data_IF_280683459646
#
_entry.id   IF_280683459646
#
_cell.length_a   1.000
_cell.length_b   1.000
_cell.length_c   1.000
_cell.angle_alpha   90.00
_cell.angle_beta   90.00
_cell.angle_gamma   90.00
#
_symmetry.space_group_name_H-M   'P 1'
#
loop_
_entity.id
_entity.type
_entity.pdbx_description
1 polymer ?
#
# COMPACT_ATOMS: atom_id res chain seq x y z
N UNK A 1 22.61 6.73 -22.16
CA UNK A 1 23.80 5.63 -20.66
C UNK A 1 25.24 5.86 -20.51
N UNK A 2 25.55 6.80 -22.00
CA UNK A 2 27.07 7.19 -22.05
C UNK A 2 27.49 8.62 -20.89
N UNK A 3 26.31 9.10 -21.16
CA UNK A 3 27.20 10.79 -20.26
C UNK A 3 26.98 10.02 -18.58
N UNK A 4 25.74 8.98 -18.14
CA UNK A 4 25.56 8.56 -16.67
C UNK A 4 27.40 8.31 -16.45
N UNK A 5 27.59 7.08 -17.57
CA UNK A 5 28.53 6.55 -16.97
C UNK A 5 29.28 7.14 -17.12
N UNK A 6 29.70 8.60 -17.74
CA UNK A 6 31.18 8.99 -17.80
C UNK A 6 30.87 9.90 -16.51
N UNK A 7 29.56 10.50 -16.25
CA UNK A 7 29.40 11.02 -14.99
C UNK A 7 30.12 10.08 -13.75
N UNK A 8 29.94 8.75 -13.68
CA UNK A 8 30.08 7.65 -12.75
C UNK A 8 31.40 7.33 -12.40
N UNK A 9 32.30 7.34 -13.61
CA UNK A 9 33.16 7.00 -14.19
C UNK A 9 34.54 7.71 -14.27
N UNK A 10 34.22 8.66 -14.95
CA UNK A 10 35.38 10.00 -14.76
C UNK A 10 35.42 10.86 -13.69
N UNK A 11 33.98 10.68 -12.88
CA UNK A 11 34.14 12.53 -11.91
C UNK A 11 33.44 11.30 -10.94
N UNK A 12 33.19 11.93 -9.65
CA UNK A 12 32.21 11.76 -8.32
C UNK A 12 30.69 12.28 -7.81
N UNK A 13 30.43 11.53 -8.41
CA UNK A 13 28.89 11.35 -7.52
C UNK A 13 28.67 11.19 -6.41
N UNK A 14 28.79 12.25 -5.69
CA UNK A 14 28.76 11.95 -4.38
C UNK A 14 27.21 11.93 -3.71
N UNK A 15 26.05 12.27 -4.36
CA UNK A 15 24.55 12.05 -4.27
C UNK A 15 23.64 12.19 -5.01
N UNK A 16 22.69 11.41 -4.76
CA UNK A 16 21.36 11.86 -6.35
C UNK A 16 19.90 12.15 -5.06
N UNK A 17 19.30 13.22 -4.93
CA UNK A 17 18.10 13.86 -4.58
C UNK A 17 16.85 13.57 -5.36
N UNK A 18 15.93 12.24 -5.76
CA UNK A 18 15.37 11.82 -6.39
C UNK A 18 14.01 12.76 -6.28
N UNK A 19 13.16 13.37 -7.22
CA UNK A 19 11.65 14.73 -7.00
C UNK A 19 10.97 13.48 -7.69
N UNK A 20 9.38 13.84 -6.90
CA UNK A 20 8.62 12.94 -7.76
C UNK A 20 7.99 14.44 -8.57
N UNK A 21 6.85 12.99 -9.08
CA UNK A 21 6.29 14.21 -10.37
C UNK A 21 5.32 15.02 -9.44
N UNK A 22 5.25 16.30 -10.06
CA UNK A 22 4.50 17.32 -9.02
C UNK A 22 5.42 18.39 -8.42
N UNK A 23 6.45 18.25 -8.11
CA UNK A 23 7.56 19.57 -7.87
C UNK A 23 7.51 20.60 -8.68
N UNK A 24 7.19 20.43 -9.77
CA UNK A 24 6.69 21.53 -11.19
C UNK A 24 5.36 21.88 -11.74
N UNK A 25 4.15 21.35 -11.13
CA UNK A 25 3.45 21.31 -11.52
C UNK A 25 3.15 22.93 -11.24
N UNK A 26 2.33 23.54 -12.14
CA UNK A 26 1.61 22.94 -13.28
C UNK A 26 2.74 23.07 -14.55
N UNK A 27 3.82 23.40 -14.70
CA UNK A 27 4.86 24.04 -15.85
C UNK A 27 5.29 22.35 -16.38
N UNK A 28 5.46 21.23 -15.24
CA UNK A 28 6.22 20.32 -15.65
C UNK A 28 5.74 19.20 -14.80
N UNK A 29 4.84 18.13 -15.49
CA UNK A 29 4.14 16.90 -14.46
C UNK A 29 5.51 15.50 -14.37
N UNK A 30 6.65 15.96 -14.77
CA UNK A 30 7.74 14.52 -14.86
C UNK A 30 8.59 14.27 -13.37
N UNK A 31 8.81 13.90 -13.27
CA UNK A 31 9.73 13.43 -12.22
C UNK A 31 11.35 13.94 -12.66
N UNK A 32 11.67 14.35 -11.23
CA UNK A 32 13.48 15.35 -11.39
C UNK A 32 14.07 14.96 -10.24
N UNK A 33 15.72 15.06 -11.08
CA UNK A 33 16.20 14.96 -9.61
C UNK A 33 17.29 16.33 -9.57
N UNK A 34 18.35 16.03 -8.42
CA UNK A 34 19.29 16.57 -8.39
C UNK A 34 20.37 15.69 -7.92
N UNK A 35 21.61 16.14 -8.91
CA UNK A 35 22.60 15.44 -8.82
C UNK A 35 24.02 16.04 -8.18
N UNK A 36 24.43 15.63 -7.22
CA UNK A 36 25.55 16.44 -6.47
C UNK A 36 27.09 15.30 -6.54
N UNK A 37 27.72 16.04 -7.54
CA UNK A 37 28.69 15.72 -8.07
C UNK A 37 29.86 16.95 -7.99
N UNK A 38 31.68 16.06 -8.21
CA UNK A 38 33.00 16.69 -7.94
C UNK A 38 33.77 16.30 -9.13
N UNK A 39 33.86 17.01 -10.48
CA UNK A 39 34.70 17.02 -11.06
C UNK A 39 36.30 16.57 -10.95
N UNK A 40 36.56 15.11 -11.37
CA UNK A 40 38.29 14.34 -11.74
C UNK A 40 38.30 13.48 -10.29
N UNK A 41 37.32 13.39 -9.65
CA UNK A 41 37.70 11.92 -8.76
C UNK A 41 36.84 10.77 -9.03
N UNK A 42 36.71 9.77 -8.20
CA UNK A 42 36.44 8.47 -8.07
C UNK A 42 35.34 8.39 -7.71
N UNK A 43 33.74 7.95 -7.94
CA UNK A 43 32.61 7.77 -7.29
C UNK A 43 33.16 5.90 -6.55
N UNK A 44 32.75 5.97 -5.41
CA UNK A 44 32.59 5.02 -4.55
C UNK A 44 31.53 4.41 -4.47
N UNK A 45 30.59 5.49 -3.05
CA UNK A 45 29.33 4.73 -2.86
C UNK A 45 28.52 6.07 -3.46
N UNK A 46 27.02 6.05 -3.93
CA UNK A 46 26.57 7.46 -4.00
C UNK A 46 25.23 7.13 -2.98
N UNK A 47 25.35 8.33 -2.30
CA UNK A 47 23.98 9.06 -1.62
C UNK A 47 22.57 8.78 -2.43
N UNK A 48 21.88 8.57 -2.11
CA UNK A 48 20.62 8.34 -2.48
C UNK A 48 19.44 8.98 -1.44
N UNK A 49 18.58 9.92 -1.89
CA UNK A 49 17.37 10.63 -1.29
C UNK A 49 16.09 10.28 -1.81
N UNK A 50 14.96 10.11 -1.55
CA UNK A 50 13.82 9.41 -2.32
C UNK A 50 12.77 10.52 -1.84
N UNK A 51 12.52 11.95 -2.40
CA UNK A 51 11.91 12.69 -1.82
C UNK A 51 10.46 11.92 -2.12
N UNK A 52 9.35 12.66 -1.31
CA UNK A 52 8.18 12.08 -1.17
C UNK A 52 7.32 13.90 -1.67
N UNK A 53 7.46 14.45 -0.93
CA UNK A 53 6.94 15.75 -0.69
C UNK A 53 8.07 16.79 -0.21
N UNK A 54 7.72 18.21 -1.10
CA UNK A 54 8.40 19.39 -0.64
C UNK A 54 7.65 20.36 -0.38
N UNK A 55 6.52 19.75 0.60
CA UNK A 55 5.94 21.21 1.47
C UNK A 55 4.67 21.32 0.75
N UNK A 56 4.56 21.43 -0.48
CA UNK A 56 3.38 21.52 -1.55
C UNK A 56 2.62 20.47 -2.17
N UNK A 57 1.32 20.20 -2.14
CA UNK A 57 0.70 19.22 -2.97
C UNK A 57 1.21 19.13 -3.92
N UNK A 58 1.24 18.03 -4.69
CA UNK A 58 2.11 17.25 -6.09
C UNK A 58 0.80 17.53 -7.30
N UNK A 59 -0.62 18.47 -7.02
CA UNK A 59 -1.47 18.53 -8.30
C UNK A 59 -1.18 20.48 -8.45
N UNK A 60 -1.59 20.66 -9.69
CA UNK A 60 -1.07 21.88 -10.21
C UNK A 60 -1.95 23.18 -9.47
N UNK A 61 -2.26 23.13 -8.60
CA UNK A 61 -2.94 24.06 -7.44
C UNK A 61 -1.03 24.13 -6.72
N UNK A 62 -0.44 23.11 -6.36
CA UNK A 62 0.97 23.28 -5.19
C UNK A 62 0.30 24.30 -4.17
N UNK A 63 -0.61 23.99 -3.17
CA UNK A 63 -1.23 23.89 -2.07
C UNK A 63 0.00 23.96 -1.10
N UNK A 64 0.07 24.83 -0.41
CA UNK A 64 1.48 24.77 1.21
C UNK A 64 0.90 23.55 1.72
N UNK A 65 1.10 22.33 2.11
CA UNK A 65 0.99 21.32 2.88
C UNK A 65 2.07 21.13 4.18
N UNK A 66 1.60 19.99 4.89
CA UNK A 66 2.59 20.18 6.41
C UNK A 66 3.74 18.75 6.17
N UNK A 67 3.79 18.15 5.12
CA UNK A 67 4.27 16.85 4.22
C UNK A 67 5.33 17.97 3.79
N UNK A 68 6.82 17.60 4.31
CA UNK A 68 7.90 18.16 3.88
C UNK A 68 9.09 17.65 4.31
N UNK A 69 9.55 17.06 2.91
CA UNK A 69 11.31 16.18 3.22
C UNK A 69 12.27 17.29 2.99
N UNK A 70 12.14 18.41 2.48
CA UNK A 70 13.62 18.94 2.35
C UNK A 70 14.15 19.50 3.75
N UNK A 71 13.82 19.34 4.96
CA UNK A 71 14.53 19.53 6.29
C UNK A 71 15.29 18.33 6.60
N UNK A 72 14.41 17.01 6.29
CA UNK A 72 15.17 15.68 6.26
C UNK A 72 16.27 15.69 5.50
N UNK A 73 15.97 15.81 3.83
CA UNK A 73 17.38 15.95 3.36
C UNK A 73 18.48 16.53 3.51
N UNK A 74 18.19 17.96 3.72
CA UNK A 74 19.60 18.75 4.71
C UNK A 74 20.20 17.87 5.94
N UNK A 75 19.15 17.73 6.66
CA UNK A 75 19.90 17.17 7.97
C UNK A 75 20.50 16.01 7.78
N UNK A 76 19.96 14.73 7.26
CA UNK A 76 20.56 13.73 6.35
C UNK A 76 22.06 13.89 5.63
N UNK A 77 21.71 14.90 4.73
CA UNK A 77 23.45 15.30 3.80
C UNK A 77 24.14 15.69 4.92
N UNK A 78 24.16 16.79 5.54
CA UNK A 78 25.31 16.93 6.76
C UNK A 78 25.83 16.14 7.69
N UNK A 79 24.77 15.34 8.08
CA UNK A 79 24.89 14.23 8.85
C UNK A 79 25.45 12.66 8.52
N UNK A 80 25.78 12.64 6.40
CA UNK A 80 25.80 11.46 6.09
C UNK A 80 26.38 10.46 6.36
N UNK A 81 27.65 10.84 6.88
CA UNK A 81 28.68 10.36 7.73
C UNK A 81 29.27 10.56 8.94
N UNK A 82 28.34 10.73 9.77
CA UNK A 82 28.20 10.73 11.45
C UNK A 82 27.56 9.21 11.82
N UNK A 83 28.66 8.51 12.46
CA UNK A 83 28.25 7.33 12.62
C UNK A 83 27.14 7.05 13.70
N UNK A 84 27.32 8.37 14.39
CA UNK A 84 25.88 8.04 15.22
C UNK A 84 24.62 8.35 15.02
N UNK A 85 24.69 9.34 14.51
CA UNK A 85 23.64 9.90 13.37
C UNK A 85 22.77 8.96 12.77
N UNK A 86 23.82 7.84 12.08
CA UNK A 86 23.35 6.50 11.39
C UNK A 86 22.75 5.35 12.01
N UNK A 87 23.72 5.38 13.18
CA UNK A 87 23.37 4.62 14.51
C UNK A 87 21.98 4.79 15.18
N UNK A 88 21.73 5.65 15.51
CA UNK A 88 20.42 6.52 15.86
C UNK A 88 19.44 5.63 14.90
N UNK A 89 19.29 5.90 13.42
CA UNK A 89 18.37 6.04 13.04
C UNK A 89 18.11 4.67 12.68
N UNK A 90 19.43 3.94 12.56
CA UNK A 90 19.31 2.30 11.76
C UNK A 90 18.18 2.14 13.25
N UNK A 91 18.61 1.85 14.30
CA UNK A 91 17.90 1.96 15.88
C UNK A 91 16.53 2.05 15.85
N UNK A 92 16.26 3.81 15.08
CA UNK A 92 14.59 3.51 15.06
C UNK A 92 13.95 3.07 14.31
N UNK A 93 14.52 2.80 12.70
CA UNK A 93 14.27 2.18 12.13
C UNK A 93 13.51 0.69 12.38
N UNK A 94 14.31 0.08 13.04
CA UNK A 94 14.65 -1.85 13.93
C UNK A 94 13.42 -1.62 14.68
N UNK A 95 13.28 -0.51 15.50
CA UNK A 95 12.23 -0.44 16.25
C UNK A 95 10.87 -0.41 16.03
N UNK A 96 10.84 0.79 14.66
CA UNK A 96 9.64 1.15 14.10
C UNK A 96 9.36 -0.50 13.04
N UNK A 97 9.98 -0.91 12.60
CA UNK A 97 9.73 -2.30 11.98
C UNK A 97 9.43 -3.71 13.13
N UNK A 98 9.94 -3.48 14.22
CA UNK A 98 9.44 -4.55 15.40
C UNK A 98 7.92 -3.83 15.88
N UNK A 99 7.17 -2.42 15.60
CA UNK A 99 6.21 -2.74 16.41
C UNK A 99 5.29 -2.84 15.36
N UNK A 100 5.67 -2.29 13.85
CA UNK A 100 4.78 -2.65 12.62
C UNK A 100 4.55 -4.81 12.39
N UNK A 101 5.90 -5.38 12.57
CA UNK A 101 5.20 -6.53 12.14
C UNK A 101 3.92 -7.04 12.79
N UNK A 102 3.76 -7.48 14.10
CA UNK A 102 2.89 -7.69 14.74
C UNK A 102 1.55 -7.07 14.09
N UNK A 103 1.35 -5.96 14.19
CA UNK A 103 -0.09 -4.80 13.53
C UNK A 103 -0.18 -5.35 11.92
N UNK A 104 0.77 -5.66 11.17
CA UNK A 104 0.44 -5.93 9.86
C UNK A 104 0.33 -7.23 9.73
N UNK A 105 0.68 -7.97 10.42
CA UNK A 105 -0.11 -9.35 10.33
C UNK A 105 -1.39 -9.22 10.95
N UNK A 106 -2.01 -8.92 12.26
CA UNK A 106 -3.07 -8.83 12.60
C UNK A 106 -3.83 -7.58 11.65
N UNK A 107 -3.83 -6.96 10.85
CA UNK A 107 -4.15 -6.74 10.08
C UNK A 107 -4.34 -7.20 8.54
N UNK A 108 -3.86 -8.75 8.40
CA UNK A 108 -3.74 -9.36 6.82
C UNK A 108 -5.03 -10.66 7.77
N UNK A 109 -4.87 -10.60 9.12
CA UNK A 109 -5.51 -11.96 9.99
C UNK A 109 -7.22 -11.35 9.77
N UNK A 110 -7.55 -10.25 9.92
CA UNK A 110 -8.41 -9.04 9.88
C UNK A 110 -8.82 -9.34 8.04
N UNK A 111 -8.63 -8.79 7.44
CA UNK A 111 -9.08 -8.77 5.84
C UNK A 111 -9.47 -10.11 6.08
N UNK A 112 -8.49 -11.54 6.11
CA UNK A 112 -8.66 -12.70 5.99
C UNK A 112 -10.52 -13.49 6.50
N UNK A 113 -10.54 -12.50 7.45
CA UNK A 113 -11.70 -12.70 8.36
C UNK A 113 -13.12 -12.33 7.68
N UNK A 114 -12.40 -10.82 7.43
CA UNK A 114 -13.76 -10.07 6.11
C UNK A 114 -14.33 -10.46 5.33
N UNK A 115 -13.33 -11.05 4.73
CA UNK A 115 -13.77 -11.55 3.46
C UNK A 115 -14.39 -12.91 3.67
N UNK A 116 -14.11 -13.76 4.66
CA UNK A 116 -14.90 -15.12 5.16
C UNK A 116 -16.34 -14.47 5.68
N UNK A 117 -16.37 -13.36 6.19
CA UNK A 117 -17.98 -12.90 6.73
C UNK A 117 -18.71 -12.52 5.59
N UNK A 118 -17.50 -11.99 4.62
CA UNK A 118 -18.74 -11.19 3.17
C UNK A 118 -18.95 -12.27 2.55
N UNK A 119 -18.10 -13.92 2.41
CA UNK A 119 -19.00 -14.89 1.76
C UNK A 119 -20.09 -15.27 2.47
N UNK A 120 -19.99 -15.51 3.69
CA UNK A 120 -21.22 -15.89 4.77
C UNK A 120 -22.18 -15.31 4.88
N UNK A 121 -22.26 -14.01 4.48
CA UNK A 121 -23.13 -13.00 4.42
C UNK A 121 -23.78 -12.88 2.85
N UNK A 122 -22.73 -12.99 1.98
CA UNK A 122 -23.93 -13.43 0.57
C UNK A 122 -24.60 -15.02 0.63
N UNK A 123 -24.13 -16.08 1.33
CA UNK A 123 -24.86 -17.24 1.08
C UNK A 123 -25.90 -17.06 2.54
N UNK A 124 -25.69 -16.69 3.40
CA UNK A 124 -26.61 -16.70 4.64
C UNK A 124 -28.08 -15.55 4.33
N UNK A 125 -28.33 -15.69 3.18
CA UNK A 125 -29.63 -15.58 2.31
C UNK A 125 -30.40 -16.43 2.50
N UNK A 126 -30.65 -17.10 3.47
CA UNK A 126 -31.72 -18.30 3.58
C UNK A 126 -32.59 -17.87 3.90
N UNK A 127 -33.15 -17.65 2.60
CA UNK A 127 -34.72 -17.35 2.77
C UNK A 127 -35.63 -16.09 2.05
N UNK A 128 -35.46 -16.29 0.32
CA UNK A 128 -36.80 -15.89 -0.40
C UNK A 128 -37.51 -16.58 -0.52
N UNK A 129 -37.36 -17.54 0.42
CA UNK A 129 -38.29 -18.62 0.06
C UNK A 129 -39.36 -19.39 1.26
N UNK A 130 -39.15 -18.88 2.51
CA UNK A 130 -39.72 -19.42 3.43
C UNK A 130 -41.29 -18.65 3.96
N UNK A 131 -41.01 -17.24 3.97
CA UNK A 131 -41.85 -16.05 4.71
C UNK A 131 -42.69 -15.29 3.61
N UNK A 132 -42.40 -15.12 2.35
CA UNK A 132 -42.82 -13.69 1.51
C UNK A 132 -43.84 -14.33 0.57
N UNK A 133 -44.26 -15.42 0.56
CA UNK A 133 -45.94 -15.97 0.42
C UNK A 133 -46.91 -15.62 1.12
N UNK A 134 -47.11 -14.80 2.26
CA UNK A 134 -48.17 -14.36 2.86
C UNK A 134 -48.34 -12.58 3.20
N UNK A 135 -47.85 -12.09 2.46
CA UNK A 135 -48.53 -10.81 2.36
C UNK A 135 -48.03 -9.77 1.40
N UNK A 136 -48.32 -10.00 0.45
CA UNK A 136 -48.06 -8.89 -0.40
C UNK A 136 -48.58 -7.22 -0.20
N UNK A 137 -48.08 -6.99 0.91
CA UNK A 137 -48.69 -5.26 0.23
C UNK A 137 -47.47 -4.23 0.33
N UNK A 138 -47.01 -3.75 -0.73
CA UNK A 138 -46.61 -2.14 -1.10
C UNK A 138 -44.84 -1.88 -0.54
N UNK A 139 -44.24 -1.48 -1.78
CA UNK A 139 -43.61 -0.95 -2.31
C UNK A 139 -42.28 -1.15 -1.08
N UNK A 140 -41.35 -1.72 -0.84
CA UNK A 140 -39.70 -0.62 -0.55
C UNK A 140 -38.89 -1.78 -1.58
N UNK A 141 -37.48 -1.00 -1.88
CA UNK A 141 -36.53 -1.35 -2.31
C UNK A 141 -35.69 -2.12 -1.58
N UNK A 142 -35.89 -3.13 -1.31
CA UNK A 142 -35.17 -4.08 -0.73
C UNK A 142 -33.91 -4.14 -1.14
N UNK A 143 -32.76 -4.01 -0.33
CA UNK A 143 -31.40 -4.52 -0.98
C UNK A 143 -31.20 -6.00 -0.35
N UNK A 144 -30.26 -6.40 -1.82
CA UNK A 144 -30.29 -7.97 -1.28
C UNK A 144 -29.00 -8.29 -0.18
N UNK A 145 -28.48 -7.20 0.26
CA UNK A 145 -27.87 -7.31 1.54
C UNK A 145 -28.17 -7.68 2.88
N UNK A 146 -29.95 -7.23 3.10
CA UNK A 146 -30.03 -7.53 4.40
C UNK A 146 -31.13 -8.74 4.80
N UNK A 147 -30.41 -9.67 4.26
CA UNK A 147 -30.74 -11.72 4.07
C UNK A 147 -29.66 -12.31 4.77
N UNK A 148 -28.49 -11.84 5.32
CA UNK A 148 -27.92 -12.51 6.07
C UNK A 148 -28.35 -12.40 7.63
N UNK A 149 -27.80 -13.91 8.49
CA UNK A 149 -27.97 -13.55 10.01
C UNK A 149 -27.39 -12.14 10.55
N UNK A 150 -28.34 -11.85 11.04
CA UNK A 150 -27.78 -10.38 11.96
C UNK A 150 -26.62 -10.76 12.65
N UNK A 151 -26.57 -11.85 13.10
CA UNK A 151 -25.31 -12.10 13.94
C UNK A 151 -23.83 -11.99 12.63
N UNK A 152 -23.94 -12.30 11.49
CA UNK A 152 -23.15 -12.23 10.36
C UNK A 152 -22.89 -11.00 10.46
N UNK A 153 -23.81 -10.26 10.07
CA UNK A 153 -23.66 -8.51 9.79
C UNK A 153 -23.07 -7.97 11.04
N UNK A 154 -23.38 -7.83 12.41
CA UNK A 154 -22.66 -7.01 13.29
C UNK A 154 -20.96 -8.04 13.06
N UNK A 155 -21.02 -9.28 12.88
CA UNK A 155 -19.67 -9.37 13.17
C UNK A 155 -18.91 -9.03 11.67
N UNK A 156 -19.36 -8.71 10.81
CA UNK A 156 -18.10 -7.98 9.64
C UNK A 156 -18.40 -6.66 10.41
N UNK A 157 -19.36 -5.47 10.59
CA UNK A 157 -19.48 -4.48 11.05
C UNK A 157 -17.73 -4.52 12.20
N UNK A 158 -18.26 -5.26 12.56
CA UNK A 158 -17.30 -5.09 13.77
C UNK A 158 -15.90 -5.79 13.56
N UNK A 159 -15.60 -6.05 12.65
CA UNK A 159 -14.35 -6.67 12.03
C UNK A 159 -14.12 -5.68 10.79
N UNK A 160 -14.88 -4.32 10.19
CA UNK A 160 -14.25 -3.64 9.10
C UNK A 160 -13.98 -2.33 10.50
N UNK A 161 -14.61 -1.99 11.64
CA UNK A 161 -14.38 -1.42 12.41
C UNK A 161 -13.01 -1.69 12.91
N UNK A 162 -12.59 -2.69 13.78
CA UNK A 162 -11.22 -3.34 13.85
C UNK A 162 -9.81 -2.80 13.23
N UNK A 163 -10.44 -3.03 11.71
CA UNK A 163 -9.60 -3.26 10.83
C UNK A 163 -8.83 -1.78 10.11
N UNK A 164 -10.61 -0.84 10.48
CA UNK A 164 -10.12 1.32 10.33
C UNK A 164 -9.51 1.01 11.82
N UNK A 165 -9.85 1.23 12.72
CA UNK A 165 -8.84 1.71 13.67
C UNK A 165 -6.95 0.74 13.47
N UNK A 166 -6.73 -0.49 13.78
CA UNK A 166 -5.69 -1.04 13.27
C UNK A 166 -4.72 -0.13 12.25
N UNK A 167 -5.27 -0.16 10.90
CA UNK A 167 -4.54 0.86 9.80
C UNK A 167 -4.39 2.26 10.37
N UNK A 168 -5.08 2.68 10.94
CA UNK A 168 -4.87 4.66 11.74
C UNK A 168 -3.88 4.04 12.94
N UNK A 169 -3.76 2.76 13.75
CA UNK A 169 -2.49 2.46 14.32
C UNK A 169 -1.01 2.11 13.51
N UNK A 170 -1.05 1.83 12.67
CA UNK A 170 -0.24 1.71 11.63
C UNK A 170 0.20 2.87 11.10
N UNK A 171 -0.89 3.52 10.30
CA UNK A 171 -0.48 5.31 9.24
C UNK A 171 1.02 5.87 10.39
N UNK A 172 0.83 6.43 11.54
CA UNK A 172 1.94 6.90 11.72
C UNK A 172 3.72 6.44 12.73
N UNK A 173 3.31 5.12 12.68
CA UNK A 173 4.38 4.50 12.62
C UNK A 173 5.01 4.00 11.18
N UNK A 174 4.34 3.63 10.24
CA UNK A 174 4.91 3.41 8.98
C UNK A 174 5.19 4.63 8.45
N UNK A 175 4.27 6.13 8.16
CA UNK A 175 4.97 7.52 7.82
C UNK A 175 6.67 7.50 8.17
N UNK A 176 6.44 7.50 9.51
CA UNK A 176 7.70 7.65 9.89
C UNK A 176 8.74 6.72 9.47
N UNK A 177 9.05 5.46 9.79
CA UNK A 177 9.72 4.38 9.17
C UNK A 177 9.78 4.73 7.58
N UNK A 178 8.70 5.35 6.44
CA UNK A 178 9.03 5.68 5.22
C UNK A 178 9.60 6.64 5.18
N UNK A 179 9.97 7.49 5.68
CA UNK A 179 10.92 8.83 5.93
C UNK A 179 12.40 8.52 6.21
N UNK A 180 12.08 7.60 7.47
CA UNK A 180 13.66 7.17 7.47
C UNK A 180 14.52 6.72 6.70
N UNK A 181 13.75 5.81 5.58
CA UNK A 181 13.97 4.59 4.79
C UNK A 181 14.47 5.53 3.75
N UNK A 182 14.24 6.75 3.45
CA UNK A 182 14.28 7.64 1.98
C UNK A 182 15.84 7.50 2.25
N UNK A 183 16.65 7.86 2.51
CA UNK A 183 17.53 7.76 2.49
C UNK A 183 18.77 6.35 2.55
N UNK A 184 20.14 6.06 1.32
CA UNK A 184 20.21 4.71 1.53
C UNK A 184 21.34 5.15 0.38
N UNK A 185 22.70 4.34 0.93
CA UNK A 185 23.58 3.90 0.07
C UNK A 185 23.56 3.28 -1.14
N UNK A 186 24.28 3.77 -2.24
CA UNK A 186 24.26 2.63 -3.36
C UNK A 186 25.54 2.44 -4.14
N UNK A 187 26.18 1.47 -4.15
CA UNK A 187 27.83 1.09 -4.42
C UNK A 187 27.60 1.74 -5.97
N UNK A 188 28.64 1.79 -6.30
CA UNK A 188 29.11 2.09 -7.65
C UNK A 188 29.08 0.66 -8.88
N UNK A 189 29.21 -0.52 -8.07
CA UNK A 189 29.24 -2.02 -8.62
C UNK A 189 27.75 -1.82 -8.88
N UNK A 190 26.77 -1.67 -8.03
CA UNK A 190 25.37 -1.80 -7.73
C UNK A 190 24.33 -0.92 -8.51
N UNK A 191 25.12 0.31 -9.30
CA UNK A 191 24.97 1.11 -10.63
C UNK A 191 24.81 0.67 -11.28
N UNK A 192 26.87 0.07 -11.68
CA UNK A 192 27.06 -0.55 -13.03
C UNK A 192 26.34 -1.80 -13.51
N UNK A 193 25.52 -2.84 -12.22
CA UNK A 193 25.02 -3.82 -12.61
C UNK A 193 23.70 -3.71 -13.12
N UNK A 194 23.02 -2.27 -12.44
CA UNK A 194 22.18 -1.72 -13.04
C UNK A 194 21.98 -0.67 -14.38
N UNK A 195 22.86 -1.21 -15.10
CA UNK A 195 23.30 0.06 -16.78
C UNK A 195 23.52 1.30 -16.23
N UNK A 196 23.93 1.73 -15.11
CA UNK A 196 24.17 3.49 -15.23
C UNK A 196 22.74 3.76 -14.56
N UNK A 197 21.36 3.08 -14.24
CA UNK A 197 20.29 4.10 -14.05
C UNK A 197 20.51 4.69 -12.66
N UNK A 198 20.03 5.83 -12.46
CA UNK A 198 20.20 6.71 -11.28
C UNK A 198 18.82 6.96 -10.27
N UNK A 199 17.89 6.26 -11.28
CA UNK A 199 16.76 6.19 -10.33
C UNK A 199 16.57 5.38 -8.83
N UNK A 200 16.03 6.18 -8.30
CA UNK A 200 16.18 5.63 -6.46
C UNK A 200 15.24 4.73 -6.13
N UNK A 201 14.31 4.40 -6.78
CA UNK A 201 13.18 3.06 -7.36
C UNK A 201 13.87 1.72 -7.53
N UNK A 202 15.04 1.80 -8.32
CA UNK A 202 16.13 1.08 -8.66
C UNK A 202 16.50 0.02 -7.48
N UNK A 203 16.84 1.20 -6.63
CA UNK A 203 17.96 0.77 -5.36
C UNK A 203 16.95 0.62 -4.06
N UNK A 204 15.76 1.30 -3.92
CA UNK A 204 15.40 1.54 -2.71
C UNK A 204 14.57 0.10 -2.38
N UNK A 205 14.80 -0.37 -1.54
CA UNK A 205 14.46 -1.23 -0.78
C UNK A 205 12.86 -0.98 0.32
N UNK A 206 11.63 -1.01 -0.54
CA UNK A 206 10.55 -0.75 0.04
C UNK A 206 10.19 -2.02 0.83
N UNK A 207 9.67 -1.86 1.97
CA UNK A 207 9.06 -3.39 2.99
C UNK A 207 7.77 -3.36 1.99
N UNK A 208 7.46 -4.49 1.17
CA UNK A 208 6.40 -4.57 0.81
C UNK A 208 5.29 -5.19 1.71
N UNK A 209 4.06 -4.19 1.66
CA UNK A 209 2.77 -4.71 2.56
C UNK A 209 2.43 -6.51 2.04
N UNK A 210 2.44 -7.29 2.78
CA UNK A 210 1.85 -8.62 2.11
C UNK A 210 0.22 -8.14 2.38
N UNK A 211 -0.50 -7.83 1.24
CA UNK A 211 -1.46 -8.37 0.51
C UNK A 211 -2.55 -9.60 1.13
N UNK A 212 -3.25 -9.25 1.98
CA UNK A 212 -4.76 -10.82 1.64
C UNK A 212 -4.74 -11.25 0.45
N UNK A 213 -4.52 -12.53 0.23
CA UNK A 213 -4.94 -13.25 -1.46
C UNK A 213 -5.68 -14.24 -0.96
N UNK A 214 -6.72 -15.02 -0.91
CA UNK A 214 -7.20 -16.31 -0.94
C UNK A 214 -6.66 -17.01 -1.74
N UNK A 215 -6.93 -18.05 -0.95
CA UNK A 215 -6.10 -19.42 -1.66
C UNK A 215 -7.09 -19.98 -2.95
N UNK A 216 -6.65 -20.55 -4.16
CA UNK A 216 -7.47 -20.76 -4.62
C UNK A 216 -7.95 -22.23 -4.58
N UNK A 217 -7.82 -22.87 -3.75
CA UNK A 217 -8.86 -24.26 -3.39
C UNK A 217 -9.85 -23.74 -2.41
N UNK A 218 -9.82 -22.30 -1.74
CA UNK A 218 -11.20 -22.10 -0.44
C UNK A 218 -11.69 -21.33 -1.27
N UNK A 219 -11.42 -20.53 -3.21
CA UNK A 219 -11.96 -19.49 -3.79
C UNK A 219 -12.64 -20.84 -4.99
N UNK A 220 -12.39 -22.18 -5.33
CA UNK A 220 -12.96 -23.19 -6.18
C UNK A 220 -14.16 -23.43 -5.56
N UNK A 221 -13.84 -23.81 -3.76
CA UNK A 221 -14.60 -24.10 -2.96
C UNK A 221 -16.46 -23.59 -2.81
N UNK A 222 -15.67 -22.19 -2.57
CA UNK A 222 -16.59 -21.24 -2.42
C UNK A 222 -17.53 -21.04 -3.70
N UNK A 223 -16.96 -21.02 -4.92
CA UNK A 223 -17.92 -21.18 -6.08
C UNK A 223 -18.52 -21.99 -5.91
N UNK A 224 -18.06 -23.39 -5.77
CA UNK A 224 -18.66 -24.75 -5.97
C UNK A 224 -20.32 -24.48 -5.54
N UNK A 225 -19.98 -23.99 -3.81
CA UNK A 225 -21.08 -23.80 -2.56
C UNK A 225 -22.14 -22.82 -3.31
N UNK A 226 -21.49 -21.58 -4.49
CA UNK A 226 -22.61 -20.31 -4.61
C UNK A 226 -23.67 -21.01 -5.74
N UNK A 227 -23.01 -21.90 -6.72
CA UNK A 227 -23.52 -22.16 -7.86
C UNK A 227 -24.25 -23.62 -7.17
N UNK A 228 -23.95 -24.44 -6.47
CA UNK A 228 -25.28 -25.11 -5.22
C UNK A 228 -26.66 -24.34 -5.21
N UNK A 229 -26.46 -23.24 -4.59
CA UNK A 229 -27.39 -22.31 -3.85
C UNK A 229 -28.15 -21.98 -4.55
N UNK A 230 -27.52 -21.27 -5.96
CA UNK A 230 -27.91 -20.51 -6.90
C UNK A 230 -28.86 -21.99 -7.68
N UNK A 231 -28.12 -23.11 -7.95
CA UNK A 231 -29.01 -23.93 -8.45
C UNK A 231 -30.87 -24.71 -7.79
N UNK A 232 -30.50 -24.55 -6.50
CA UNK A 232 -31.68 -25.12 -5.63
C UNK A 232 -32.40 -23.62 -5.75
N UNK A 233 -31.98 -22.45 -5.78
CA UNK A 233 -33.33 -20.81 -5.74
C UNK A 233 -33.79 -21.30 -7.57
N UNK A 234 -33.33 -21.87 -8.46
CA UNK A 234 -33.57 -21.71 -10.19
C UNK A 234 -34.37 -22.71 -9.39
N UNK A 235 -34.36 -23.94 -8.74
CA UNK A 235 -35.59 -25.04 -8.72
C UNK A 235 -36.53 -24.59 -7.91
N UNK A 236 -36.27 -24.30 -6.79
CA UNK A 236 -37.53 -23.50 -6.40
C UNK A 236 -38.44 -22.32 -6.74
N UNK A 237 -37.71 -21.42 -7.97
CA UNK A 237 -38.55 -20.66 -8.70
C UNK A 237 -39.15 -21.75 -9.53
N UNK A 238 -38.33 -22.12 -10.19
CA UNK A 238 -39.36 -22.93 -11.47
C UNK A 238 -40.38 -23.95 -10.79
N UNK A 239 -40.43 -24.06 -9.65
CA UNK A 239 -41.70 -24.91 -8.51
C UNK A 239 -42.87 -23.53 -8.63
N UNK A 240 -42.58 -22.43 -8.79
CA UNK A 240 -43.41 -21.44 -7.78
C UNK A 240 -44.10 -20.80 -9.52
N UNK A 241 -42.70 -20.99 -10.42
CA UNK A 241 -43.59 -20.29 -12.34
C UNK A 241 -44.48 -21.84 -12.83
N UNK A 242 -44.22 -22.74 -12.33
CA UNK A 242 -44.88 -24.11 -12.91
C UNK A 242 -46.17 -24.45 -12.30
N UNK A 243 -46.52 -24.29 -11.10
CA UNK A 243 -47.72 -24.31 -10.40
C UNK A 243 -47.50 -26.08 -9.98
N UNK A 244 -46.62 -26.39 -9.63
CA UNK A 244 -46.71 -27.72 -8.42
C UNK A 244 -45.57 -27.28 -7.67
#
# INVERSE_FOLDING_TARGET
VEVRKRIIEENRLDGVVSMPSGVFKPYAGVSTAVLLFTKGAQTKDIWFYDMAHDGFSLDDKRTKVDENDIPDILECWKNRFNADFQSARAKRIADLRRQLTPLKAERLQLQAEINRLQFESVLGGDSLTAKHAKSAKENQKENLADFAPLAVQNALSDAQARLAELQSKIANPQSELDRLTRQFWVTKEQVKANKYDLSASRYRQVDADAAYHEKPSVTLERLARLESVMLDEIRELGKLVNGK
#
